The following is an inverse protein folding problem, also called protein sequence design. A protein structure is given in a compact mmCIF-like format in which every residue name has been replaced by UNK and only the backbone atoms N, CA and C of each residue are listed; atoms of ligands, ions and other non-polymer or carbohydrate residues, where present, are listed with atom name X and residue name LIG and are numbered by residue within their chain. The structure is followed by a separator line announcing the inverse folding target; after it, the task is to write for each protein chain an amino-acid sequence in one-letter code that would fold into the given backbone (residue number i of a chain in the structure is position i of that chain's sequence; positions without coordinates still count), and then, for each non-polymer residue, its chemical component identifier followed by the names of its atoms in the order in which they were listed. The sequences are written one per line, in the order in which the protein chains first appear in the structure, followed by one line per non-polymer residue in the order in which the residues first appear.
data_IF_835231068132
#
_entry.id   IF_835231068132
#
_cell.length_a   1.000
_cell.length_b   1.000
_cell.length_c   1.000
_cell.angle_alpha   90.00
_cell.angle_beta   90.00
_cell.angle_gamma   90.00
#
_symmetry.space_group_name_H-M   'P 1'
#
loop_
_entity.id
_entity.type
_entity.pdbx_description
1 polymer ?
#
# COMPACT_ATOMS: atom_id res chain seq x y z
N UNK A 1 14.35 -5.50 -20.98
CA UNK A 1 13.46 -5.93 -21.93
C UNK A 1 12.55 -7.34 -21.14
N UNK A 2 12.85 -8.43 -20.45
CA UNK A 2 11.88 -9.02 -19.32
C UNK A 2 11.10 -8.07 -18.77
N UNK A 3 11.73 -7.38 -17.73
CA UNK A 3 10.72 -6.40 -16.93
C UNK A 3 9.54 -5.57 -17.92
N UNK A 4 10.18 -5.16 -19.08
CA UNK A 4 8.87 -4.55 -19.83
C UNK A 4 7.73 -5.54 -20.69
N UNK A 5 8.08 -6.79 -20.73
CA UNK A 5 6.81 -7.93 -20.89
C UNK A 5 6.55 -8.48 -20.08
N UNK A 6 6.95 -8.84 -18.84
CA UNK A 6 6.68 -9.61 -18.14
C UNK A 6 6.39 -8.60 -16.41
N UNK A 7 6.82 -7.62 -15.87
CA UNK A 7 6.89 -6.55 -15.22
C UNK A 7 6.39 -5.59 -15.24
N UNK A 8 6.40 -4.38 -14.14
CA UNK A 8 5.85 -3.55 -13.84
C UNK A 8 6.56 -2.26 -15.18
N UNK A 9 7.24 -2.94 -15.82
CA UNK A 9 8.33 -1.89 -16.75
C UNK A 9 9.07 -0.51 -15.96
N UNK A 10 8.74 0.48 -16.51
CA UNK A 10 9.74 1.56 -16.20
C UNK A 10 8.82 1.67 -14.28
N UNK A 11 8.06 1.09 -13.54
CA UNK A 11 7.99 1.48 -12.54
C UNK A 11 8.63 0.55 -11.30
N UNK A 12 8.84 -1.02 -12.00
CA UNK A 12 10.01 -1.84 -11.18
C UNK A 12 11.21 -1.54 -10.34
N UNK A 13 11.87 -0.72 -10.74
CA UNK A 13 12.96 0.03 -9.49
C UNK A 13 11.99 0.63 -8.46
N UNK A 14 10.68 1.38 -8.60
CA UNK A 14 10.12 2.07 -7.57
C UNK A 14 9.47 1.00 -6.79
N UNK A 15 8.70 0.12 -7.45
CA UNK A 15 8.62 -0.76 -6.41
C UNK A 15 9.27 -2.02 -5.96
N UNK A 16 10.91 -2.15 -6.33
CA UNK A 16 11.99 -2.50 -5.69
C UNK A 16 11.95 -1.61 -4.91
N UNK A 17 12.22 -0.77 -4.50
CA UNK A 17 12.76 0.48 -3.35
C UNK A 17 11.90 0.29 -1.81
N UNK A 18 11.84 -0.03 -1.07
CA UNK A 18 11.42 -0.36 0.33
C UNK A 18 11.08 0.88 0.75
N UNK A 19 11.76 2.17 0.54
CA UNK A 19 11.93 3.37 1.04
C UNK A 19 10.27 4.11 0.41
N UNK A 20 9.81 3.67 -0.75
CA UNK A 20 8.96 3.87 -1.65
C UNK A 20 7.25 3.42 -1.08
N UNK A 21 6.48 4.91 -0.54
CA UNK A 21 5.38 3.88 0.21
C UNK A 21 3.78 3.90 -1.02
N UNK A 22 4.12 4.75 -1.99
CA UNK A 22 3.37 4.76 -2.80
C UNK A 22 3.95 5.37 -4.83
N UNK A 23 3.27 4.84 -5.30
CA UNK A 23 3.74 5.82 -6.97
C UNK A 23 2.40 5.71 -7.55
N UNK A 24 2.19 6.83 -8.57
CA UNK A 24 1.55 7.44 -8.74
C UNK A 24 1.73 7.71 -10.11
N UNK A 25 0.39 7.36 -10.85
CA UNK A 25 1.26 8.00 -12.70
C UNK A 25 0.10 8.57 -13.53
N UNK A 26 0.30 9.40 -13.51
CA UNK A 26 -0.91 10.57 -14.13
C UNK A 26 -0.64 10.66 -15.53
N UNK A 27 -1.08 9.83 -16.52
CA UNK A 27 -0.48 9.43 -17.88
C UNK A 27 0.75 9.42 -18.45
N UNK A 28 1.19 9.14 -19.16
CA UNK A 28 2.20 8.81 -19.66
C UNK A 28 3.53 9.36 -19.00
N UNK A 29 3.68 10.70 -18.92
CA UNK A 29 4.82 11.53 -18.56
C UNK A 29 4.72 12.22 -17.45
N UNK A 30 3.38 11.58 -16.39
CA UNK A 30 3.82 11.68 -15.43
C UNK A 30 4.06 10.82 -14.03
N UNK A 31 4.82 10.75 -13.21
CA UNK A 31 4.97 9.80 -12.88
C UNK A 31 5.58 10.48 -11.21
N UNK A 32 4.81 9.64 -10.39
CA UNK A 32 5.44 10.39 -8.81
C UNK A 32 4.97 9.40 -8.16
N UNK A 33 6.40 9.79 -6.96
CA UNK A 33 6.35 8.65 -6.07
C UNK A 33 6.62 9.03 -4.28
N UNK A 34 5.94 8.45 -3.48
CA UNK A 34 6.05 8.93 -1.96
C UNK A 34 7.16 8.33 -1.28
N UNK A 35 7.31 9.31 -0.61
CA UNK A 35 8.81 8.53 0.35
C UNK A 35 9.24 9.03 1.55
N UNK A 36 8.78 8.51 2.88
CA UNK A 36 9.23 9.40 4.36
C UNK A 36 8.27 10.09 4.02
N UNK A 37 7.04 9.74 3.44
CA UNK A 37 5.86 11.37 3.78
C UNK A 37 6.10 12.27 2.65
N UNK A 38 7.11 12.35 2.18
CA UNK A 38 6.95 13.43 1.19
C UNK A 38 7.05 12.76 -0.71
N UNK A 39 6.25 13.61 -1.25
CA UNK A 39 6.16 13.35 -2.92
C UNK A 39 7.50 13.83 -3.54
N UNK A 40 7.74 12.89 -4.52
CA UNK A 40 9.37 12.99 -5.11
C UNK A 40 8.58 13.21 -6.67
N UNK A 41 8.44 13.83 -7.68
CA UNK A 41 8.57 13.55 -9.24
C UNK A 41 9.73 12.37 -9.65
N UNK A 42 9.36 11.70 -10.44
CA UNK A 42 10.26 10.45 -10.77
C UNK A 42 10.93 10.92 -12.26
N UNK A 43 12.13 10.69 -12.47
CA UNK A 43 12.29 10.87 -14.17
C UNK A 43 11.79 9.26 -15.17
N UNK A 44 11.56 8.55 -14.73
CA UNK A 44 10.51 7.75 -15.01
C UNK A 44 9.40 7.62 -15.71
N UNK A 45 9.39 7.27 -17.09
CA UNK A 45 7.78 7.80 -17.83
C UNK A 45 7.83 6.33 -18.93
N UNK A 46 6.37 6.50 -19.29
CA UNK A 46 5.52 5.75 -20.44
C UNK A 46 6.13 6.39 -21.43
N UNK A 47 6.15 5.38 -22.64
CA UNK A 47 6.61 6.05 -23.87
C UNK A 47 5.39 7.05 -24.65
N UNK A 48 4.11 6.55 -24.24
CA UNK A 48 2.40 6.86 -24.95
C UNK A 48 1.70 6.25 -24.07
N UNK A 49 0.69 6.34 -24.07
CA UNK A 49 -0.38 5.99 -23.46
C UNK A 49 -0.85 4.19 -23.81
N UNK A 50 -0.61 4.05 -24.91
CA UNK A 50 -0.55 2.61 -24.67
C UNK A 50 -0.01 1.66 -24.14
N UNK A 51 1.44 2.15 -23.69
CA UNK A 51 2.30 1.28 -22.90
C UNK A 51 1.84 1.39 -21.51
N UNK A 52 1.15 2.89 -21.01
CA UNK A 52 0.19 2.76 -19.64
C UNK A 52 -0.35 2.05 -19.58
N UNK A 53 -1.53 2.09 -21.04
CA UNK A 53 -2.71 1.18 -20.89
C UNK A 53 -2.22 -0.43 -20.91
N UNK A 54 -1.33 -0.75 -21.40
CA UNK A 54 -0.96 -2.48 -21.55
C UNK A 54 -0.26 -2.55 -20.15
N UNK A 55 0.64 -1.84 -19.41
CA UNK A 55 0.71 -1.72 -18.03
C UNK A 55 -0.65 -2.42 -17.32
N UNK A 56 -1.58 -1.24 -17.06
CA UNK A 56 -2.67 -1.67 -16.46
C UNK A 56 -3.66 -3.02 -16.66
N UNK A 57 -3.73 -3.26 -18.09
CA UNK A 57 -4.30 -4.56 -18.22
C UNK A 57 -3.58 -6.05 -18.08
N UNK A 58 -1.93 -5.62 -18.01
CA UNK A 58 -1.20 -6.28 -17.12
C UNK A 58 -1.18 -6.93 -15.59
N UNK A 59 -1.81 -5.66 -15.26
CA UNK A 59 -1.44 -6.02 -13.69
C UNK A 59 -3.00 -6.45 -13.44
N UNK A 60 -4.09 -5.94 -13.89
CA UNK A 60 -5.16 -6.39 -13.36
C UNK A 60 -5.74 -7.97 -14.37
N UNK A 61 -5.51 -8.36 -15.41
CA UNK A 61 -5.63 -9.60 -15.93
C UNK A 61 -5.15 -10.52 -14.82
N UNK A 62 -4.31 -11.08 -14.59
CA UNK A 62 -4.16 -11.97 -13.31
C UNK A 62 -5.06 -11.83 -12.31
N UNK A 63 -5.65 -10.81 -12.25
CA UNK A 63 -6.53 -10.78 -10.82
C UNK A 63 -7.90 -11.32 -11.27
N UNK A 64 -8.34 -11.40 -12.28
CA UNK A 64 -9.27 -11.31 -12.88
C UNK A 64 -10.26 -10.22 -12.84
N UNK A 65 -9.35 -9.26 -12.92
CA UNK A 65 -10.36 -7.78 -13.02
C UNK A 65 -10.10 -7.30 -14.38
N UNK A 66 -11.23 -6.67 -15.28
CA UNK A 66 -11.28 -5.88 -16.38
C UNK A 66 -11.66 -4.51 -16.30
N UNK A 67 -10.98 -3.51 -16.80
CA UNK A 67 -10.89 -1.75 -16.85
C UNK A 67 -11.02 -2.00 -18.42
N UNK A 68 -12.56 -0.95 -18.73
CA UNK A 68 -13.10 -0.70 -19.68
C UNK A 68 -13.62 0.86 -19.68
N UNK A 69 -14.42 1.19 -20.68
CA UNK A 69 -15.03 2.43 -21.06
C UNK A 69 -16.17 2.44 -19.88
N UNK A 70 -16.97 0.95 -20.18
CA UNK A 70 -18.15 1.20 -19.01
C UNK A 70 -18.05 1.14 -17.61
N UNK A 71 -17.18 0.32 -17.31
CA UNK A 71 -16.47 0.36 -15.76
C UNK A 71 -14.92 0.86 -16.00
N UNK A 72 -14.65 2.19 -16.39
CA UNK A 72 -13.43 3.01 -16.56
C UNK A 72 -12.53 2.99 -14.95
N UNK A 73 -13.11 2.54 -13.85
CA UNK A 73 -12.66 2.69 -12.52
C UNK A 73 -12.26 1.35 -12.17
N UNK A 74 -11.09 0.72 -11.64
CA UNK A 74 -11.04 -0.49 -10.52
C UNK A 74 -9.94 -0.44 -9.76
N UNK A 75 -10.25 -1.24 -8.56
CA UNK A 75 -9.69 -1.45 -7.44
C UNK A 75 -9.43 -3.21 -7.47
N UNK A 76 -8.15 -3.17 -7.43
CA UNK A 76 -7.45 -4.67 -7.19
C UNK A 76 -6.18 -4.54 -5.82
N UNK A 77 -5.95 -5.79 -5.90
CA UNK A 77 -4.68 -6.17 -4.88
C UNK A 77 -3.68 -6.94 -5.28
N UNK A 78 -2.73 -6.81 -5.64
CA UNK A 78 -1.43 -7.39 -6.12
C UNK A 78 -1.54 -9.05 -4.92
N UNK A 79 -0.38 -9.93 -5.90
CA UNK A 79 -0.47 -10.95 -4.64
C UNK A 79 0.80 -10.66 -3.52
N UNK A 80 1.16 -9.54 -3.76
CA UNK A 80 2.35 -9.28 -2.97
C UNK A 80 2.02 -8.17 -1.77
N UNK A 81 0.15 -7.85 -1.78
CA UNK A 81 -0.56 -7.00 -1.23
C UNK A 81 -0.87 -5.54 -1.30
N UNK A 82 0.19 -5.06 -2.11
CA UNK A 82 0.04 -4.07 -3.03
C UNK A 82 -1.49 -3.43 -3.43
N UNK A 83 -2.00 -2.60 -2.81
CA UNK A 83 -3.27 -2.05 -3.67
C UNK A 83 -3.24 -1.49 -4.90
N UNK A 84 -3.67 -1.31 -5.88
CA UNK A 84 -3.68 -0.77 -7.06
C UNK A 84 -5.08 -0.38 -7.26
N UNK A 85 -5.69 1.10 -7.61
CA UNK A 85 -6.25 1.76 -7.95
C UNK A 85 -5.98 2.44 -9.65
N UNK A 86 -6.67 2.09 -10.48
CA UNK A 86 -6.49 2.72 -12.30
C UNK A 86 -7.82 3.42 -12.79
N UNK A 87 -7.84 4.37 -13.29
CA UNK A 87 -8.81 5.77 -14.22
C UNK A 87 -8.36 4.85 -15.45
N UNK A 88 -9.49 5.11 -16.13
CA UNK A 88 -8.96 5.45 -17.77
C UNK A 88 -10.27 6.28 -17.80
N UNK A 89 -10.01 6.75 -19.08
CA UNK A 89 -11.12 7.14 -19.90
C UNK A 89 -11.99 6.68 -20.35
N UNK A 90 -13.23 7.55 -20.05
CA UNK A 90 -13.80 9.13 -19.73
C UNK A 90 -13.45 9.35 -18.40
N UNK A 91 -13.61 8.64 -17.60
CA UNK A 91 -13.10 9.29 -16.92
C UNK A 91 -11.39 9.88 -15.91
N UNK A 92 -10.81 9.47 -16.64
CA UNK A 92 -9.14 10.06 -16.67
C UNK A 92 -9.10 11.02 -17.55
N UNK A 93 -9.16 12.47 -17.72
CA UNK A 93 -9.19 13.61 -18.87
C UNK A 93 -8.01 13.59 -19.70
N UNK A 94 -7.10 12.88 -18.81
CA UNK A 94 -5.67 13.22 -19.41
C UNK A 94 -4.58 12.10 -19.35
N UNK A 95 -5.59 10.96 -19.77
CA UNK A 95 -4.86 9.52 -20.54
C UNK A 95 -5.18 8.56 -19.26
N UNK A 96 -4.97 7.72 -19.02
CA UNK A 96 -4.95 6.37 -17.55
C UNK A 96 -4.13 7.13 -17.10
N UNK A 97 -5.05 6.81 -15.17
CA UNK A 97 -4.16 7.23 -13.76
C UNK A 97 -3.61 5.61 -13.66
N UNK A 98 -2.92 5.55 -12.68
CA UNK A 98 -2.41 4.19 -11.99
C UNK A 98 -2.13 5.00 -10.55
N UNK A 99 -2.61 4.17 -9.40
CA UNK A 99 -1.91 4.13 -8.47
C UNK A 99 -1.62 2.88 -7.64
N UNK A 100 -0.17 2.68 -7.43
CA UNK A 100 -0.23 1.60 -6.73
C UNK A 100 0.43 1.90 -5.13
N UNK A 101 0.31 1.42 -3.87
CA UNK A 101 0.11 1.91 -2.75
C UNK A 101 0.53 0.54 -2.23
N UNK A 102 2.30 0.46 -1.97
CA UNK A 102 2.80 -0.64 -1.30
C UNK A 102 2.58 -0.95 0.06
N UNK A 103 2.51 -2.00 -0.16
CA UNK A 103 2.34 -2.87 1.67
C UNK A 103 3.40 -2.72 2.06
N UNK A 104 3.57 -2.30 3.40
CA UNK A 104 4.89 -2.35 4.00
C UNK A 104 4.95 -3.99 4.40
N UNK A 105 6.28 -4.12 4.03
CA UNK A 105 6.89 -5.34 4.01
C UNK A 105 7.02 -5.89 5.40
N UNK A 106 7.39 -4.90 6.38
CA UNK A 106 8.15 -5.31 7.48
C UNK A 106 6.63 -4.33 8.42
N UNK A 107 6.29 -5.60 9.41
CA UNK A 107 5.15 -5.44 10.59
C UNK A 107 6.04 -4.35 11.36
N UNK A 108 6.31 -3.51 12.28
CA UNK A 108 6.48 -3.04 13.42
C UNK A 108 6.34 -3.34 14.77
N UNK A 109 6.98 -3.73 15.42
CA UNK A 109 6.64 -4.13 16.84
C UNK A 109 6.33 -3.08 17.67
N UNK A 110 5.76 -3.34 18.98
CA UNK A 110 5.69 -2.44 19.97
C UNK A 110 7.28 -2.00 20.41
N UNK A 111 8.48 -2.83 20.41
CA UNK A 111 9.77 -2.70 20.97
C UNK A 111 10.15 -1.70 19.80
N UNK A 112 9.89 -1.87 18.67
CA UNK A 112 10.38 -0.91 17.29
C UNK A 112 9.87 0.62 17.67
N UNK A 113 8.69 0.58 17.90
CA UNK A 113 7.77 1.69 18.24
C UNK A 113 8.45 2.60 19.51
N UNK A 114 8.65 1.67 20.58
CA UNK A 114 9.60 2.43 21.69
C UNK A 114 10.88 3.08 21.22
N UNK A 115 11.42 1.89 20.44
CA UNK A 115 12.83 2.65 19.85
C UNK A 115 12.97 3.62 18.85
N UNK A 116 11.76 4.04 18.22
CA UNK A 116 11.77 5.29 17.68
C UNK A 116 11.02 6.15 18.23
N UNK A 117 10.98 6.32 19.52
CA UNK A 117 10.60 7.03 20.53
C UNK A 117 8.19 7.54 20.75
N UNK A 118 7.83 6.81 20.16
CA UNK A 118 6.72 6.89 19.77
C UNK A 118 5.54 6.78 21.34
N UNK A 119 6.22 5.77 22.40
CA UNK A 119 6.13 6.35 23.50
C UNK A 119 7.29 5.42 24.25
N UNK A 120 7.32 5.31 25.77
CA UNK A 120 8.52 4.78 26.66
C UNK A 120 7.39 3.27 26.83
N UNK A 121 9.08 2.58 27.74
CA UNK A 121 8.43 1.61 28.11
C UNK A 121 7.51 1.31 29.27
N UNK A 122 7.24 2.17 29.92
CA UNK A 122 5.91 1.80 30.55
C UNK A 122 4.71 1.56 30.09
N UNK A 123 4.53 2.75 28.83
CA UNK A 123 3.67 2.59 28.14
C UNK A 123 3.22 1.18 26.94
N UNK A 124 4.64 0.90 26.77
CA UNK A 124 4.60 -0.45 25.70
C UNK A 124 4.42 -1.49 26.55
N UNK A 125 4.69 -1.69 28.47
CA UNK A 125 4.24 -2.74 29.06
C UNK A 125 2.91 -2.81 29.49
N UNK A 126 2.32 -1.53 29.44
CA UNK A 126 0.67 -1.45 29.58
C UNK A 126 0.09 -1.66 28.47
N UNK A 127 0.12 -1.65 27.18
CA UNK A 127 -0.05 -1.77 25.72
C UNK A 127 -0.26 -3.49 25.84
N UNK A 128 0.69 -4.28 25.86
CA UNK A 128 1.07 -5.49 26.08
C UNK A 128 0.67 -6.13 27.11
N UNK A 129 -0.26 -5.83 27.99
CA UNK A 129 -0.95 -5.93 28.67
C UNK A 129 -1.99 -5.67 28.30
N UNK A 130 -2.69 -4.73 28.59
CA UNK A 130 -3.88 -4.76 28.06
C UNK A 130 -4.38 -5.76 26.54
N UNK A 131 -3.42 -5.95 25.95
CA UNK A 131 -3.48 -7.06 24.52
C UNK A 131 -3.72 -8.45 25.58
N UNK A 132 -2.75 -8.62 26.17
CA UNK A 132 -3.12 -10.47 26.87
C UNK A 132 -4.18 -10.26 27.83
N UNK A 133 -4.20 -9.67 28.35
CA UNK A 133 -5.91 -9.32 29.29
C UNK A 133 -6.88 -9.21 28.23
N UNK A 134 -6.85 -9.47 27.37
CA UNK A 134 -7.82 -9.28 26.19
C UNK A 134 -8.84 -7.84 26.42
N UNK A 135 -8.53 -6.55 26.84
CA UNK A 135 -8.98 -5.52 26.79
C UNK A 135 -9.03 -4.84 25.51
N UNK A 136 -10.52 -4.30 25.50
CA UNK A 136 -10.87 -4.01 24.29
C UNK A 136 -10.10 -2.41 24.30
N UNK A 137 -9.54 -2.13 23.16
CA UNK A 137 -8.76 -1.05 22.65
C UNK A 137 -9.31 -0.31 21.35
N UNK A 138 -9.35 0.80 21.51
CA UNK A 138 -10.04 1.54 20.67
C UNK A 138 -8.25 2.50 20.33
N UNK A 139 -7.92 2.71 18.90
CA UNK A 139 -7.36 3.13 17.98
C UNK A 139 -7.57 4.61 17.50
N UNK A 140 -7.11 5.55 17.64
CA UNK A 140 -7.94 6.79 16.78
C UNK A 140 -6.63 7.78 16.44
N UNK A 141 -7.07 8.45 15.49
CA UNK A 141 -5.72 9.62 15.12
C UNK A 141 -6.39 10.01 13.42
N UNK A 142 -5.84 10.74 13.12
CA UNK A 142 -5.37 11.30 11.73
C UNK A 142 -5.52 10.82 10.83
N UNK A 143 -5.62 11.28 9.44
CA UNK A 143 -4.76 10.30 8.14
C UNK A 143 -3.57 10.32 8.62
N UNK A 144 -2.48 8.89 8.14
CA UNK A 144 -0.90 9.41 8.55
C UNK A 144 -0.54 9.40 9.58
N UNK A 145 -1.33 9.27 11.31
CA UNK A 145 -0.75 9.43 11.85
C UNK A 145 -0.58 8.06 12.62
N UNK A 146 -0.15 7.46 12.23
CA UNK A 146 0.47 5.53 12.77
C UNK A 146 -0.72 4.94 13.03
N UNK A 147 -2.25 4.88 12.75
CA UNK A 147 -2.61 4.04 13.20
C UNK A 147 -2.72 2.17 13.29
N UNK A 148 -2.95 2.63 12.07
CA UNK A 148 -2.57 0.98 11.47
C UNK A 148 -1.51 0.23 11.82
N UNK A 149 -0.20 1.00 12.03
CA UNK A 149 1.48 0.95 12.67
C UNK A 149 0.97 0.69 13.40
N UNK A 150 0.42 1.02 14.59
CA UNK A 150 0.06 0.96 16.25
C UNK A 150 -1.00 -0.13 16.17
N UNK A 151 -1.69 -0.78 15.51
CA UNK A 151 -2.85 -1.78 15.89
C UNK A 151 -2.29 -3.14 15.26
N UNK A 152 -1.29 -3.02 13.95
CA UNK A 152 -0.45 -4.11 13.81
C UNK A 152 0.65 -4.32 15.01
N UNK A 153 1.65 -3.55 15.70
CA UNK A 153 1.89 -3.39 16.61
C UNK A 153 1.52 -4.34 17.68
N UNK A 154 0.11 -3.83 18.30
CA UNK A 154 -0.36 -4.35 19.50
C UNK A 154 -0.83 -5.96 18.46
N UNK A 155 -1.28 -6.28 17.18
CA UNK A 155 -1.84 -7.83 17.24
C UNK A 155 -0.16 -8.39 17.05
N UNK A 156 0.81 -7.96 17.21
CA UNK A 156 2.16 -8.91 17.39
C UNK A 156 2.34 -9.31 18.63
N UNK A 157 1.21 -8.55 19.80
CA UNK A 157 1.23 -8.97 21.05
C UNK A 157 0.71 -10.10 21.57
N UNK A 158 -0.43 -10.37 20.86
CA UNK A 158 -1.27 -11.55 21.00
C UNK A 158 -0.74 -12.50 21.05
N UNK A 159 -1.05 -13.46 21.94
CA UNK A 159 -0.17 -14.80 21.76
C UNK A 159 -0.87 -15.87 20.60
N UNK A 160 0.15 -16.40 20.35
CA UNK A 160 0.31 -17.32 18.69
C UNK A 160 -1.42 -18.51 18.88
N UNK A 161 -1.82 -18.83 20.19
CA UNK A 161 -2.68 -19.70 20.53
C UNK A 161 -4.11 -19.05 20.05
N UNK A 162 -4.28 -17.59 19.80
CA UNK A 162 -5.18 -17.17 20.21
C UNK A 162 -5.67 -16.88 18.87
N UNK A 163 -6.96 -17.61 18.39
CA UNK A 163 -7.77 -17.43 17.35
C UNK A 163 -7.98 -15.82 16.79
N UNK A 164 -7.64 -15.22 15.66
CA UNK A 164 -7.67 -13.64 15.37
C UNK A 164 -8.59 -13.65 14.18
N UNK A 165 -9.64 -13.02 14.07
CA UNK A 165 -10.69 -12.41 13.03
C UNK A 165 -10.00 -10.73 12.70
N UNK A 166 -9.80 -10.43 11.45
CA UNK A 166 -10.26 -9.32 10.91
C UNK A 166 -11.05 -8.67 10.34
N UNK A 167 -11.82 -7.47 10.61
CA UNK A 167 -13.17 -7.06 9.73
C UNK A 167 -12.39 -5.83 9.13
N UNK A 168 -12.33 -5.51 8.17
CA UNK A 168 -11.48 -4.39 7.43
C UNK A 168 -11.96 -4.16 6.22
N UNK A 169 -12.41 -2.68 5.37
CA UNK A 169 -13.00 -2.54 4.05
C UNK A 169 -11.65 -2.87 3.11
N UNK A 170 -10.41 -3.09 3.75
CA UNK A 170 -9.53 -3.38 2.98
C UNK A 170 -8.15 -3.59 3.70
N UNK A 171 -7.76 -4.93 3.65
CA UNK A 171 -6.60 -5.53 4.60
C UNK A 171 -5.63 -5.04 4.37
N UNK A 172 -4.96 -4.30 5.75
CA UNK A 172 -3.92 -3.58 6.22
C UNK A 172 -3.16 -4.67 7.16
N UNK A 173 -3.81 -5.40 8.25
CA UNK A 173 -3.65 -5.99 9.30
C UNK A 173 -2.95 -7.52 8.94
N UNK A 174 -1.65 -7.48 9.68
CA UNK A 174 -0.78 -9.16 9.52
C UNK A 174 -1.15 -9.39 10.56
#
# INVERSE_FOLDING_TARGET
LLDTVFGFGPLEGLLADDTVTEIMVNGPRSVYFERDGRLYRSEQRFADEDQLRALVDRVLGPLGRRIDESSPMVNARLPQGHRVHAVIPPLALDGPVLTIRKFAQRVMTLADMEALGSFDGAMRTFLTWAVRARKSVAVSGGTGSGKTTLLNALSCAIPHEERIITIEDSAELR
#
